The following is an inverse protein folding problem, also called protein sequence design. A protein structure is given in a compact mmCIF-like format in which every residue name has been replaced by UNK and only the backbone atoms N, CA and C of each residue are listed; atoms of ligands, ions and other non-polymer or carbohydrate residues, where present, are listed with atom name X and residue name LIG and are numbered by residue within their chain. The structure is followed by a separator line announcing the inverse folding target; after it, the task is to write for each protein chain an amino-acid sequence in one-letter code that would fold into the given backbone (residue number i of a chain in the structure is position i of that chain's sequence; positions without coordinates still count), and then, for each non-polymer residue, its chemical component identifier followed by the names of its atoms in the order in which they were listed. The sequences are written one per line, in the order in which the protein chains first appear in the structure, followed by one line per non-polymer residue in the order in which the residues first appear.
data_IF_404438474838
#
_entry.id   IF_404438474838
#
_cell.length_a   1.000
_cell.length_b   1.000
_cell.length_c   1.000
_cell.angle_alpha   90.00
_cell.angle_beta   90.00
_cell.angle_gamma   90.00
#
_symmetry.space_group_name_H-M   'P 1'
#
loop_
_entity.id
_entity.type
_entity.pdbx_description
1 polymer ?
#
# COMPACT_ATOMS: atom_id res chain seq x y z
N UNK A 1 32.26 2.09 -12.53
CA UNK A 1 31.43 3.31 -12.43
C UNK A 1 30.81 2.87 -11.45
N UNK A 2 30.91 3.96 -10.36
CA UNK A 2 30.65 3.62 -8.71
C UNK A 2 28.98 4.34 -8.90
N UNK A 3 28.32 3.51 -8.35
CA UNK A 3 26.57 4.51 -8.70
C UNK A 3 26.47 5.38 -8.25
N UNK A 4 27.13 5.52 -7.08
CA UNK A 4 27.32 7.24 -5.93
C UNK A 4 27.93 8.23 -6.98
N UNK A 5 28.81 7.85 -7.36
CA UNK A 5 29.47 8.91 -8.41
C UNK A 5 28.42 9.92 -9.28
N UNK A 6 27.76 8.86 -9.89
CA UNK A 6 26.79 9.51 -11.41
C UNK A 6 25.82 9.64 -10.61
N UNK A 7 25.67 9.60 -9.09
CA UNK A 7 24.21 10.32 -8.14
C UNK A 7 24.67 11.63 -7.89
N UNK A 8 25.96 11.61 -7.56
CA UNK A 8 26.24 12.91 -7.34
C UNK A 8 26.59 13.90 -8.87
N UNK A 9 26.85 13.26 -9.88
CA UNK A 9 27.48 14.12 -10.99
C UNK A 9 26.10 14.96 -11.10
N UNK A 10 25.01 13.68 -11.45
CA UNK A 10 23.51 14.08 -11.56
C UNK A 10 22.48 15.27 -11.22
N UNK A 11 22.93 15.24 -9.52
CA UNK A 11 22.68 16.25 -8.31
C UNK A 11 23.12 17.57 -8.98
N UNK A 12 24.44 18.23 -9.62
CA UNK A 12 24.89 19.02 -9.70
C UNK A 12 24.69 19.71 -11.10
N UNK A 13 24.18 18.54 -11.59
CA UNK A 13 23.37 19.62 -13.27
C UNK A 13 21.83 20.29 -12.79
N UNK A 14 20.97 19.69 -11.94
CA UNK A 14 20.07 20.51 -11.79
C UNK A 14 20.00 21.40 -11.06
N UNK A 15 18.63 22.22 -10.91
CA UNK A 15 18.42 23.64 -10.14
C UNK A 15 18.45 23.23 -8.73
N UNK A 16 18.30 24.41 -8.33
CA UNK A 16 18.31 24.10 -6.81
C UNK A 16 16.81 23.83 -6.13
N UNK A 17 15.80 24.33 -7.22
CA UNK A 17 14.43 23.73 -6.70
C UNK A 17 13.86 22.25 -7.01
N UNK A 18 14.68 21.81 -8.12
CA UNK A 18 15.02 20.16 -8.31
C UNK A 18 15.95 19.30 -7.39
N UNK A 19 16.80 19.71 -6.67
CA UNK A 19 17.76 19.73 -5.89
C UNK A 19 17.08 19.03 -4.34
N UNK A 20 15.74 20.13 -3.98
CA UNK A 20 15.14 19.87 -3.04
C UNK A 20 14.10 18.83 -3.24
N UNK A 21 13.39 18.54 -4.36
CA UNK A 21 12.49 17.68 -4.94
C UNK A 21 13.46 16.38 -4.80
N UNK A 22 15.02 15.41 -4.63
CA UNK A 22 15.31 14.80 -4.73
C UNK A 22 15.51 14.45 -3.48
N UNK A 23 15.65 15.46 -2.63
CA UNK A 23 16.00 15.50 -1.05
C UNK A 23 14.63 15.59 -0.49
N UNK A 24 13.66 15.53 -1.05
CA UNK A 24 12.62 15.09 -0.20
C UNK A 24 12.32 13.58 -0.42
N UNK A 25 12.56 13.40 -2.03
CA UNK A 25 12.46 11.81 -2.32
C UNK A 25 13.61 11.05 -1.02
N UNK A 26 14.88 11.24 -1.16
CA UNK A 26 15.59 10.70 -0.37
C UNK A 26 15.41 10.25 0.91
N UNK A 27 14.63 11.43 1.56
CA UNK A 27 13.75 10.72 3.24
C UNK A 27 12.59 10.12 2.77
N UNK A 28 11.38 10.41 2.00
CA UNK A 28 10.50 9.10 1.64
C UNK A 28 11.59 7.87 1.19
N UNK A 29 12.10 7.48 0.91
CA UNK A 29 13.07 6.27 0.55
C UNK A 29 13.61 6.18 1.70
N UNK A 30 14.16 6.57 2.88
CA UNK A 30 14.48 6.76 4.10
C UNK A 30 13.38 5.74 5.27
N UNK A 31 12.17 6.73 4.95
CA UNK A 31 11.30 6.29 5.89
C UNK A 31 10.25 5.12 5.29
N UNK A 32 10.30 4.43 4.16
CA UNK A 32 9.65 3.72 2.95
C UNK A 32 10.48 2.29 3.83
N UNK A 33 11.82 2.55 3.85
CA UNK A 33 12.59 1.53 4.41
C UNK A 33 12.12 1.23 5.61
N UNK A 34 12.00 2.20 6.85
CA UNK A 34 11.68 1.76 8.40
C UNK A 34 10.33 1.02 8.15
N UNK A 35 9.54 1.02 7.55
CA UNK A 35 8.35 0.29 7.09
C UNK A 35 8.71 -1.33 6.41
N UNK A 36 9.63 -2.02 7.33
CA UNK A 36 9.85 -3.36 7.27
C UNK A 36 8.25 -3.85 6.90
N UNK A 37 7.89 -4.49 5.44
CA UNK A 37 7.04 -4.94 5.80
C UNK A 37 7.11 -6.94 6.68
N UNK A 38 6.33 -6.46 7.81
CA UNK A 38 5.57 -7.51 8.72
C UNK A 38 4.63 -8.05 7.33
N UNK A 39 4.51 -9.43 6.91
CA UNK A 39 3.02 -9.78 6.71
C UNK A 39 2.02 -8.99 7.44
N UNK A 40 1.14 -8.62 6.71
CA UNK A 40 -0.23 -7.97 6.94
C UNK A 40 -0.82 -9.44 7.59
N UNK A 41 -1.17 -9.30 8.25
CA UNK A 41 -1.72 -10.40 9.10
C UNK A 41 -2.93 -11.02 8.12
N UNK A 42 -2.74 -12.35 8.19
CA UNK A 42 -4.21 -12.98 6.98
C UNK A 42 -5.16 -12.11 7.40
N UNK A 43 -5.95 -11.58 6.26
CA UNK A 43 -7.02 -11.01 6.22
C UNK A 43 -8.52 -11.54 6.30
N UNK A 44 -8.00 -13.14 6.44
CA UNK A 44 -8.99 -14.40 6.65
C UNK A 44 -9.89 -13.81 8.11
N UNK A 45 -10.89 -13.54 8.01
CA UNK A 45 -11.96 -13.52 9.38
C UNK A 45 -12.37 -14.98 9.05
N UNK A 46 -11.16 -15.83 9.75
CA UNK A 46 -11.17 -17.26 9.92
C UNK A 46 -12.22 -17.73 10.68
N UNK A 47 -13.32 -18.32 10.04
CA UNK A 47 -14.10 -18.59 11.17
C UNK A 47 -15.74 -17.17 10.99
N UNK A 48 -15.19 -16.34 11.37
CA UNK A 48 -15.95 -14.77 11.55
C UNK A 48 -17.45 -14.95 9.87
N UNK A 49 -16.96 -15.53 9.01
CA UNK A 49 -18.14 -15.82 7.74
C UNK A 49 -18.20 -17.17 8.07
N UNK A 50 -19.07 -17.63 7.45
CA UNK A 50 -19.88 -18.46 6.99
C UNK A 50 -20.66 -18.37 5.74
N UNK A 51 -20.14 -19.18 4.69
CA UNK A 51 -20.52 -19.46 3.37
C UNK A 51 -21.87 -20.45 2.93
N UNK A 52 -22.93 -19.78 2.63
CA UNK A 52 -23.84 -20.96 2.77
C UNK A 52 -23.58 -22.09 1.95
N UNK A 53 -23.91 -23.14 2.13
CA UNK A 53 -24.06 -24.23 0.75
C UNK A 53 -24.33 -24.28 -0.78
N UNK A 54 -25.11 -23.26 -0.53
CA UNK A 54 -26.06 -23.14 -2.18
C UNK A 54 -25.57 -21.30 -2.09
N UNK A 55 -24.36 -20.89 -2.89
CA UNK A 55 -23.95 -19.57 -3.05
C UNK A 55 -24.47 -18.43 -4.02
N UNK A 56 -25.47 -19.36 -5.05
CA UNK A 56 -26.29 -18.81 -6.05
C UNK A 56 -27.64 -18.77 -5.46
N UNK A 57 -28.05 -19.22 -4.25
CA UNK A 57 -29.71 -19.21 -3.37
C UNK A 57 -29.41 -17.54 -3.05
N UNK A 58 -30.44 -17.54 -3.27
CA UNK A 58 -31.06 -15.97 -3.05
C UNK A 58 -30.91 -15.62 -1.38
N UNK A 59 -30.56 -14.14 -1.03
CA UNK A 59 -30.32 -14.08 0.43
C UNK A 59 -31.62 -14.14 1.32
N UNK A 60 -31.37 -14.94 2.26
CA UNK A 60 -32.60 -14.36 3.02
C UNK A 60 -33.16 -13.22 3.36
N UNK A 61 -34.27 -13.31 3.85
CA UNK A 61 -35.09 -12.21 3.73
C UNK A 61 -34.63 -11.15 4.84
N UNK A 62 -34.62 -12.18 6.07
CA UNK A 62 -33.89 -10.66 7.15
C UNK A 62 -32.41 -10.41 7.03
N UNK A 63 -31.77 -10.71 5.56
CA UNK A 63 -30.87 -9.80 5.65
C UNK A 63 -30.87 -8.85 4.50
N UNK A 64 -31.81 -9.15 3.49
CA UNK A 64 -32.66 -8.13 2.20
C UNK A 64 -33.45 -7.28 3.52
N UNK A 65 -33.98 -7.32 4.19
CA UNK A 65 -34.57 -6.04 5.06
C UNK A 65 -33.47 -4.93 5.91
N UNK A 66 -31.97 -5.42 5.69
CA UNK A 66 -31.07 -5.18 6.72
C UNK A 66 -30.44 -3.65 5.15
N UNK A 67 -30.97 -3.73 3.96
CA UNK A 67 -30.67 -2.50 3.04
C UNK A 67 -32.02 -1.88 2.50
N UNK A 68 -33.09 -2.10 2.93
CA UNK A 68 -34.67 -1.26 2.29
C UNK A 68 -34.89 -0.04 2.82
N UNK A 69 -34.13 -0.14 4.12
CA UNK A 69 -34.67 1.34 5.04
C UNK A 69 -34.76 2.75 4.28
#
# INVERSE_FOLDING_TARGET
MHTEERVIELLRELSPEQQVEVLDFAAFLKERQKRVRSPRPYGLCDGAFQVPDDFDAPLPETEIALFES
#
